data_IF_815876367905
#
_entry.id   IF_815876367905
#
_cell.length_a   1.000
_cell.length_b   1.000
_cell.length_c   1.000
_cell.angle_alpha   90.00
_cell.angle_beta   90.00
_cell.angle_gamma   90.00
#
_symmetry.space_group_name_H-M   'P 1'
#
loop_
_entity.id
_entity.type
_entity.pdbx_description
1 polymer ?
#
# COMPACT_ATOMS: atom_id res chain seq x y z
N UNK A 1 15.58 0.28 -3.87
CA UNK A 1 14.51 -0.47 -3.09
C UNK A 1 13.34 -0.44 -4.22
N UNK A 2 12.87 -1.32 -3.80
CA UNK A 2 11.50 -1.32 -5.10
C UNK A 2 10.36 -1.39 -4.25
N UNK A 3 8.95 -0.99 -3.74
CA UNK A 3 8.27 -1.33 -2.88
C UNK A 3 6.70 -1.04 -4.02
N UNK A 4 5.84 -2.13 -3.48
CA UNK A 4 4.45 -2.44 -4.37
C UNK A 4 3.37 -1.93 -3.48
N UNK A 5 2.33 -1.29 -3.81
CA UNK A 5 0.85 -1.37 -3.10
C UNK A 5 0.05 -1.91 -3.57
N UNK A 6 -0.31 -2.80 -2.97
CA UNK A 6 -1.91 -3.82 -3.75
C UNK A 6 -3.34 -2.90 -3.48
N UNK A 7 -4.02 -2.56 -4.69
CA UNK A 7 -4.89 -1.63 -4.70
C UNK A 7 -6.13 -2.32 -4.19
N UNK A 8 -6.53 -3.54 -3.93
CA UNK A 8 -7.17 -4.04 -2.98
C UNK A 8 -6.73 -3.66 -1.09
N UNK A 9 -7.76 -3.54 -0.73
CA UNK A 9 -7.99 -3.30 0.43
C UNK A 9 -8.68 -3.67 1.88
N UNK A 10 -9.20 -3.72 2.93
CA UNK A 10 -10.18 -3.59 3.38
C UNK A 10 -10.25 -2.61 5.23
N UNK A 11 -11.07 -2.11 5.33
CA UNK A 11 -11.63 -1.04 6.42
C UNK A 11 -12.29 -1.79 7.38
N UNK A 12 -11.71 -2.09 8.50
CA UNK A 12 -12.43 -2.29 9.98
C UNK A 12 -13.20 -1.49 10.77
N UNK A 13 -14.29 -2.09 11.14
CA UNK A 13 -15.56 -1.10 11.41
C UNK A 13 -15.46 -1.57 13.29
N UNK A 14 -15.81 -0.83 14.44
CA UNK A 14 -16.41 -1.16 15.34
C UNK A 14 -17.91 -1.67 15.23
N UNK A 15 -18.47 -2.60 15.69
CA UNK A 15 -20.19 -3.11 15.99
C UNK A 15 -20.76 -1.57 17.04
N UNK A 16 -19.94 -1.39 17.91
CA UNK A 16 -20.69 -0.10 18.84
C UNK A 16 -20.11 1.55 18.62
N UNK A 17 -21.07 2.31 18.64
CA UNK A 17 -20.68 3.68 18.44
C UNK A 17 -19.33 3.93 19.11
N UNK A 18 -18.61 4.94 18.69
CA UNK A 18 -17.95 5.41 18.96
C UNK A 18 -18.73 6.54 20.11
N UNK A 19 -17.59 6.36 21.59
CA UNK A 19 -17.98 7.83 22.67
C UNK A 19 -16.74 7.85 23.34
N UNK A 20 -16.35 9.14 23.58
CA UNK A 20 -14.70 9.25 23.85
C UNK A 20 -15.47 9.82 25.64
N UNK A 21 -16.67 9.41 26.19
CA UNK A 21 -17.39 9.74 27.58
C UNK A 21 -16.21 8.89 28.63
N UNK A 22 -15.98 9.12 29.30
CA UNK A 22 -14.87 8.12 30.70
C UNK A 22 -15.80 6.86 30.72
N UNK A 23 -16.86 6.87 31.00
CA UNK A 23 -17.59 5.83 31.40
C UNK A 23 -18.01 4.78 30.13
N UNK A 24 -17.10 5.26 28.96
CA UNK A 24 -17.13 4.31 27.95
C UNK A 24 -15.99 3.74 27.24
N UNK A 25 -15.18 3.98 27.65
CA UNK A 25 -13.52 3.74 27.43
C UNK A 25 -13.00 2.27 27.79
N UNK A 26 -13.79 2.29 29.13
CA UNK A 26 -13.39 0.44 28.40
C UNK A 26 -14.14 -0.53 27.73
N UNK A 27 -14.86 -0.16 27.44
CA UNK A 27 -15.69 -1.13 26.33
C UNK A 27 -14.84 -1.36 25.22
N UNK A 28 -14.28 -2.28 25.14
CA UNK A 28 -13.38 -2.78 23.93
C UNK A 28 -13.83 -2.81 22.56
N UNK A 29 -14.85 -3.24 22.69
CA UNK A 29 -16.04 -3.58 20.96
C UNK A 29 -16.18 -1.71 20.34
N UNK A 30 -16.20 -0.62 21.26
CA UNK A 30 -15.68 0.94 20.68
C UNK A 30 -14.82 1.68 20.25
N UNK A 31 -13.78 0.55 21.05
CA UNK A 31 -12.39 1.33 20.38
C UNK A 31 -11.19 0.50 19.71
N UNK A 32 -11.63 -0.98 19.60
CA UNK A 32 -10.56 -1.67 18.83
C UNK A 32 -11.45 -2.36 18.00
N UNK A 33 -10.90 -1.72 16.92
CA UNK A 33 -11.13 -2.32 15.48
C UNK A 33 -10.69 -3.77 15.10
N UNK A 34 -9.73 -4.64 16.20
CA UNK A 34 -9.33 -6.08 16.40
C UNK A 34 -10.38 -7.22 15.49
N UNK A 35 -10.56 -7.13 14.76
CA UNK A 35 -11.71 -9.06 14.30
C UNK A 35 -11.44 -9.59 15.60
N UNK A 36 -10.16 -10.17 16.24
CA UNK A 36 -10.47 -11.27 17.80
C UNK A 36 -11.06 -10.44 18.24
N UNK A 37 -11.20 -9.52 18.65
CA UNK A 37 -12.07 -8.41 20.01
C UNK A 37 -13.40 -8.06 19.05
N UNK A 38 -13.79 -7.65 17.93
CA UNK A 38 -15.27 -7.70 17.64
C UNK A 38 -16.04 -8.84 16.93
N UNK A 39 -15.83 -9.90 17.03
CA UNK A 39 -15.99 -11.65 16.92
C UNK A 39 -16.92 -11.72 18.34
N UNK A 40 -16.66 -11.33 19.21
CA UNK A 40 -16.59 -11.45 20.70
C UNK A 40 -18.58 -10.68 20.88
N UNK A 41 -18.70 -9.88 20.10
CA UNK A 41 -20.21 -8.96 20.31
C UNK A 41 -21.01 -9.66 19.78
N UNK A 42 -22.79 -9.25 20.79
CA UNK A 42 -23.22 -10.19 20.01
C UNK A 42 -24.00 -9.48 18.65
N UNK A 43 -23.69 -8.37 18.52
CA UNK A 43 -24.13 -7.60 17.16
C UNK A 43 -23.01 -8.37 15.39
N UNK A 44 -22.16 -9.04 16.37
CA UNK A 44 -21.35 -9.20 15.02
C UNK A 44 -21.84 -10.26 14.11
N UNK A 45 -22.03 -9.36 12.94
CA UNK A 45 -22.34 -9.89 11.62
C UNK A 45 -21.14 -10.55 10.87
N UNK A 46 -20.77 -12.15 10.83
CA UNK A 46 -20.20 -12.86 10.09
C UNK A 46 -20.31 -12.81 8.68
N UNK A 47 -21.26 -12.72 7.80
CA UNK A 47 -21.56 -12.35 6.66
C UNK A 47 -20.63 -11.18 6.38
N UNK A 48 -20.65 -9.66 6.92
CA UNK A 48 -19.54 -8.70 6.30
C UNK A 48 -18.42 -8.23 7.34
N UNK A 49 -18.82 -8.88 8.60
CA UNK A 49 -17.03 -9.20 9.65
C UNK A 49 -17.06 -7.90 9.83
N UNK A 50 -17.79 -6.90 10.11
CA UNK A 50 -17.64 -5.61 10.28
C UNK A 50 -16.51 -5.03 9.44
N UNK A 51 -16.26 -4.86 8.10
CA UNK A 51 -15.50 -4.45 6.98
C UNK A 51 -15.96 -4.00 5.80
N UNK A 52 -15.27 -2.98 5.55
CA UNK A 52 -15.18 -2.47 3.99
C UNK A 52 -14.14 -2.54 3.29
N UNK A 53 -14.45 -3.13 1.72
CA UNK A 53 -13.36 -3.18 1.24
C UNK A 53 -12.92 -1.27 0.81
N UNK A 54 -11.89 -1.40 0.37
CA UNK A 54 -11.37 -0.05 0.35
C UNK A 54 -12.26 0.99 -0.56
N UNK A 55 -12.26 0.52 -2.00
CA UNK A 55 -13.19 0.62 -2.59
C UNK A 55 -14.90 1.33 -1.97
N UNK A 56 -14.98 0.78 -1.57
CA UNK A 56 -16.28 1.39 -0.50
C UNK A 56 -16.19 2.08 0.56
N UNK A 57 -15.07 1.81 1.27
CA UNK A 57 -14.86 3.28 1.78
C UNK A 57 -14.09 5.09 1.36
N UNK A 58 -13.83 4.33 0.24
CA UNK A 58 -13.30 5.62 -0.98
C UNK A 58 -14.96 6.01 -1.15
N UNK A 59 -15.92 5.58 -1.91
CA UNK A 59 -17.29 5.57 -2.20
C UNK A 59 -18.31 6.58 -1.37
N UNK A 60 -17.68 6.07 0.01
CA UNK A 60 -18.70 6.49 1.27
C UNK A 60 -18.28 7.78 1.29
N UNK A 61 -16.35 8.00 1.89
CA UNK A 61 -15.99 9.40 1.81
C UNK A 61 -16.17 10.31 0.85
N UNK A 62 -16.73 9.77 -0.70
CA UNK A 62 -17.21 10.87 -1.37
C UNK A 62 -18.37 11.38 -1.41
N UNK A 63 -19.20 10.48 -1.15
CA UNK A 63 -20.57 10.42 -1.14
C UNK A 63 -20.72 11.32 0.38
N UNK A 64 -19.84 11.65 1.70
CA UNK A 64 -20.05 12.41 2.67
C UNK A 64 -19.21 13.61 2.58
N UNK A 65 -18.35 13.50 2.05
CA UNK A 65 -16.96 14.95 2.08
C UNK A 65 -17.12 15.31 1.02
N UNK A 66 -17.92 15.24 -0.58
CA UNK A 66 -17.52 15.67 -1.46
C UNK A 66 -16.39 15.12 -2.40
N UNK A 67 -16.85 15.03 -4.20
CA UNK A 67 -16.25 14.81 -5.05
C UNK A 67 -14.73 14.22 -5.15
N UNK A 68 -13.75 13.44 -5.24
CA UNK A 68 -12.23 13.31 -5.25
C UNK A 68 -11.64 13.16 -3.84
N UNK A 69 -12.65 13.28 -2.72
CA UNK A 69 -12.32 13.51 -1.27
C UNK A 69 -11.37 11.69 -0.94
N UNK A 70 -12.49 10.64 -1.43
CA UNK A 70 -11.60 9.18 -1.26
C UNK A 70 -10.37 9.08 -2.25
N UNK A 71 -10.09 9.41 -3.33
CA UNK A 71 -9.37 9.31 -4.20
C UNK A 71 -7.86 10.25 -3.52
N UNK A 72 -8.17 11.49 -2.72
CA UNK A 72 -7.34 12.36 -1.59
C UNK A 72 -6.69 11.20 -0.48
N UNK A 73 -7.88 10.93 0.33
CA UNK A 73 -7.29 10.07 1.12
C UNK A 73 -6.56 8.71 0.80
N UNK A 74 -6.63 8.47 -0.21
CA UNK A 74 -6.41 6.73 -0.69
C UNK A 74 -4.34 7.42 -1.14
N UNK A 75 -4.11 8.37 -1.62
CA UNK A 75 -3.02 9.47 -1.95
C UNK A 75 -2.58 9.69 -0.19
N UNK A 76 -2.88 10.29 0.09
CA UNK A 76 -2.33 10.50 1.41
C UNK A 76 -2.18 9.21 2.02
N UNK A 77 -2.87 8.11 2.70
CA UNK A 77 -2.51 6.57 2.94
C UNK A 77 -1.34 6.43 2.24
N UNK A 78 -1.32 6.33 0.81
CA UNK A 78 0.16 5.99 0.50
C UNK A 78 1.42 6.52 0.39
N UNK A 79 1.35 8.17 0.69
CA UNK A 79 1.93 9.02 0.96
C UNK A 79 2.98 8.49 2.52
N UNK A 80 1.68 8.44 3.30
CA UNK A 80 2.37 7.92 4.60
C UNK A 80 2.51 6.32 4.73
N UNK A 81 2.38 5.65 3.72
CA UNK A 81 3.13 4.18 3.26
C UNK A 81 4.52 4.51 3.34
N UNK A 82 4.86 5.09 2.15
CA UNK A 82 6.02 5.69 1.35
C UNK A 82 6.75 6.82 2.32
N UNK A 83 6.51 7.42 3.27
CA UNK A 83 7.35 8.20 4.24
C UNK A 83 7.68 6.80 5.33
N UNK A 84 7.26 6.50 5.39
CA UNK A 84 7.17 5.07 6.59
C UNK A 84 8.91 4.16 5.83
N UNK A 85 8.37 3.79 4.87
CA UNK A 85 9.56 2.98 4.07
C UNK A 85 10.84 4.23 3.54
N UNK A 86 10.39 4.49 3.79
CA UNK A 86 11.34 5.73 3.36
C UNK A 86 12.70 6.22 4.72
N UNK A 87 12.06 6.21 5.51
CA UNK A 87 12.32 6.03 7.12
C UNK A 87 13.36 4.96 7.14
N UNK A 88 12.94 3.56 6.96
CA UNK A 88 14.01 2.65 7.54
C UNK A 88 14.76 2.03 6.34
N UNK A 89 14.28 2.51 5.23
CA UNK A 89 15.32 2.10 3.61
C UNK A 89 16.75 1.84 3.94
N UNK A 90 17.34 2.16 5.15
CA UNK A 90 18.78 2.29 4.91
C UNK A 90 19.47 1.32 6.17
N UNK A 91 18.30 0.64 6.63
CA UNK A 91 18.27 -0.34 7.78
C UNK A 91 17.57 -1.71 7.15
N UNK A 92 16.69 -1.92 6.13
CA UNK A 92 16.24 -2.64 4.92
C UNK A 92 17.20 -3.49 4.45
N UNK A 93 17.14 -4.67 4.59
CA UNK A 93 17.83 -5.79 3.83
C UNK A 93 17.41 -5.49 2.39
N UNK A 94 18.61 -5.09 1.70
CA UNK A 94 17.93 -4.78 -0.02
C UNK A 94 18.60 -6.03 -0.98
N UNK A 95 17.90 -7.27 -0.42
CA UNK A 95 18.95 -8.26 -2.04
C UNK A 95 17.49 -8.57 -2.58
N UNK A 96 18.04 -8.94 -4.10
CA UNK A 96 17.14 -8.92 -4.78
C UNK A 96 16.61 -10.51 -5.05
N UNK A 97 16.91 -11.45 -4.46
CA UNK A 97 16.31 -12.70 -3.69
C UNK A 97 15.14 -12.83 -2.64
N UNK A 98 15.01 -11.77 -1.94
CA UNK A 98 14.30 -11.52 -1.04
C UNK A 98 13.16 -10.17 -1.36
N UNK A 99 11.72 -10.91 -0.64
CA UNK A 99 10.87 -10.02 -1.10
C UNK A 99 9.72 -10.06 0.41
N UNK A 100 9.64 -9.25 0.79
CA UNK A 100 8.61 -9.16 2.18
C UNK A 100 7.05 -8.25 2.17
N UNK A 101 6.15 -8.81 2.53
CA UNK A 101 4.90 -8.31 1.98
C UNK A 101 4.54 -8.04 3.99
N UNK A 102 4.05 -6.83 3.61
CA UNK A 102 3.78 -6.02 5.10
C UNK A 102 2.27 -5.91 4.94
N UNK A 103 1.62 -5.27 5.98
CA UNK A 103 0.57 -5.18 6.20
C UNK A 103 0.26 -3.85 6.87
N UNK A 104 -0.18 -2.73 6.40
CA UNK A 104 0.06 -1.71 7.10
C UNK A 104 -1.22 -0.90 7.69
N UNK A 105 -1.47 -0.95 9.10
CA UNK A 105 -2.68 -0.62 9.69
C UNK A 105 -2.42 1.19 9.94
N UNK A 106 -3.74 1.89 9.52
CA UNK A 106 -4.03 3.14 9.43
C UNK A 106 -5.43 3.16 9.73
N UNK A 107 -5.44 4.20 11.01
CA UNK A 107 -6.60 5.12 11.19
C UNK A 107 -6.76 6.29 10.71
N UNK A 108 -7.89 6.72 10.56
CA UNK A 108 -7.87 8.00 9.47
C UNK A 108 -9.19 8.86 10.82
N UNK A 109 -8.53 10.11 10.59
CA UNK A 109 -9.86 11.24 11.43
C UNK A 109 -10.96 11.93 10.52
N UNK A 110 -11.25 12.54 11.81
CA UNK A 110 -12.45 13.02 11.54
C UNK A 110 -11.92 14.51 10.00
N UNK A 111 -10.65 14.94 9.66
CA UNK A 111 -10.33 15.79 8.18
C UNK A 111 -9.49 15.09 7.29
N UNK A 112 -9.78 13.41 7.51
CA UNK A 112 -9.38 12.73 6.09
C UNK A 112 -7.87 12.62 6.28
N UNK A 113 -7.30 12.85 7.59
CA UNK A 113 -5.95 12.44 7.56
C UNK A 113 -5.65 11.14 7.97
N UNK A 114 -4.98 10.51 7.29
CA UNK A 114 -4.27 9.12 8.01
C UNK A 114 -3.31 9.48 8.78
N UNK A 115 -3.76 8.15 9.86
CA UNK A 115 -1.72 8.09 10.74
C UNK A 115 -1.81 6.69 10.65
N UNK A 116 -0.85 6.11 10.98
CA UNK A 116 -0.29 5.15 10.49
C UNK A 116 -0.34 4.83 12.48
N UNK A 117 -0.60 3.52 12.59
CA UNK A 117 -0.65 2.97 13.72
C UNK A 117 0.48 1.91 13.99
N UNK A 118 0.50 1.08 13.17
CA UNK A 118 1.49 0.07 13.07
C UNK A 118 1.51 -0.47 11.44
N UNK A 119 2.74 -1.43 11.69
CA UNK A 119 3.56 -2.26 10.55
C UNK A 119 3.84 -3.83 10.89
N UNK A 120 2.82 -4.60 9.95
CA UNK A 120 2.73 -5.42 10.29
C UNK A 120 3.77 -6.77 8.99
N UNK A 121 4.81 -7.19 9.69
CA UNK A 121 6.18 -8.06 9.09
C UNK A 121 4.90 -9.28 8.52
N UNK A 122 4.24 -9.70 9.05
CA UNK A 122 3.37 -11.03 9.14
C UNK A 122 2.12 -10.65 9.04
N UNK A 123 1.07 -10.45 8.10
CA UNK A 123 -0.05 -9.63 7.69
C UNK A 123 -1.06 -10.95 7.69
N UNK A 124 -1.77 -11.02 8.74
CA UNK A 124 -3.06 -12.38 8.86
C UNK A 124 -3.29 -12.58 7.72
N UNK A 125 -3.18 -13.90 7.25
CA UNK A 125 -3.85 -14.19 6.28
C UNK A 125 -5.42 -14.98 6.30
N UNK A 126 -6.01 -14.71 7.81
CA UNK A 126 -7.26 -15.31 7.93
C UNK A 126 -8.24 -15.37 7.79
N UNK A 127 -9.39 -16.08 6.62
CA UNK A 127 -10.06 -14.80 6.19
C UNK A 127 -11.74 -15.49 7.29
N UNK A 128 -12.18 -14.34 7.11
CA UNK A 128 -13.46 -14.10 7.98
C UNK A 128 -14.75 -14.25 7.09
N UNK A 129 -14.63 -13.50 6.06
CA UNK A 129 -15.69 -13.85 5.01
C UNK A 129 -15.40 -14.06 3.67
N UNK A 130 -16.13 -13.93 2.84
CA UNK A 130 -15.78 -14.62 1.34
C UNK A 130 -14.95 -13.78 0.60
N UNK A 131 -15.12 -12.26 0.75
CA UNK A 131 -14.20 -11.21 0.66
C UNK A 131 -12.88 -11.10 0.76
N UNK A 132 -13.11 -11.15 2.41
CA UNK A 132 -11.80 -11.49 2.72
C UNK A 132 -10.21 -12.64 1.45
N UNK A 133 -11.14 -13.87 1.54
CA UNK A 133 -10.50 -14.91 0.90
C UNK A 133 -10.37 -14.62 -0.55
N UNK A 134 -11.21 -14.16 -1.38
CA UNK A 134 -11.01 -13.55 -2.76
C UNK A 134 -9.74 -12.77 -2.90
N UNK A 135 -10.04 -11.95 -2.24
CA UNK A 135 -9.01 -10.45 -1.88
C UNK A 135 -7.42 -11.39 -1.86
N UNK A 136 -7.49 -12.44 -0.67
CA UNK A 136 -5.94 -12.66 -0.10
C UNK A 136 -5.76 -13.28 -0.85
N UNK A 137 -6.27 -14.36 -1.61
CA UNK A 137 -5.93 -15.21 -2.79
C UNK A 137 -5.32 -14.68 -4.00
N UNK A 138 -6.29 -13.22 -4.25
CA UNK A 138 -5.56 -12.68 -5.11
C UNK A 138 -4.34 -12.05 -5.05
N UNK A 139 -4.34 -11.84 -4.05
CA UNK A 139 -2.85 -11.06 -3.39
C UNK A 139 -1.81 -11.81 -3.67
N UNK A 140 -2.01 -12.99 -2.93
CA UNK A 140 -1.18 -13.98 -2.82
C UNK A 140 -0.49 -14.56 -4.10
N UNK A 141 -1.53 -14.79 -5.15
CA UNK A 141 -1.22 -15.36 -6.33
C UNK A 141 -0.30 -14.15 -6.86
N UNK A 142 -0.81 -12.83 -7.13
CA UNK A 142 0.04 -11.76 -7.70
C UNK A 142 1.29 -11.67 -7.02
N UNK A 143 1.64 -11.70 -5.84
CA UNK A 143 2.86 -11.67 -4.72
C UNK A 143 3.70 -12.77 -5.39
N UNK A 144 3.19 -14.23 -5.41
CA UNK A 144 4.14 -15.33 -6.54
C UNK A 144 4.27 -15.22 -7.43
N UNK A 145 3.43 -14.05 -8.71
CA UNK A 145 3.75 -14.21 -9.71
C UNK A 145 4.98 -13.49 -9.72
N UNK A 146 4.84 -12.14 -8.86
CA UNK A 146 6.03 -10.88 -9.35
C UNK A 146 7.77 -11.57 -8.52
N UNK A 147 7.58 -12.48 -6.90
CA UNK A 147 8.63 -13.28 -6.86
C UNK A 147 9.03 -14.28 -7.40
N UNK A 148 8.34 -15.26 -7.97
CA UNK A 148 8.90 -16.60 -8.07
C UNK A 148 8.89 -16.51 -10.14
N UNK A 149 8.01 -16.00 -10.54
CA UNK A 149 7.92 -15.79 -12.02
C UNK A 149 9.41 -15.07 -12.70
N UNK A 150 9.98 -14.02 -11.91
CA UNK A 150 11.02 -13.15 -12.34
C UNK A 150 12.55 -14.14 -12.07
N UNK A 151 12.07 -15.64 -11.72
CA UNK A 151 13.62 -16.55 -11.36
C UNK A 151 13.10 -17.54 -11.98
N UNK A 152 12.16 -18.13 -13.21
CA UNK A 152 11.94 -18.99 -13.68
C UNK A 152 12.76 -19.41 -15.34
N UNK A 153 13.53 -18.19 -15.33
CA UNK A 153 14.17 -17.99 -16.69
C UNK A 153 15.40 -19.01 -16.86
N UNK A 154 15.43 -19.72 -17.63
CA UNK A 154 16.28 -20.69 -17.66
C UNK A 154 18.07 -20.73 -17.44
N UNK A 155 17.93 -19.10 -17.24
CA UNK A 155 19.50 -18.61 -17.94
C UNK A 155 20.16 -17.61 -16.59
N UNK A 156 19.52 -17.22 -15.71
CA UNK A 156 19.41 -16.02 -14.64
C UNK A 156 20.65 -16.78 -13.50
N UNK A 157 20.94 -17.97 -13.47
CA UNK A 157 21.86 -18.40 -12.37
C UNK A 157 23.17 -17.78 -12.54
N UNK A 158 23.48 -17.12 -13.34
CA UNK A 158 24.96 -17.17 -13.71
C UNK A 158 25.28 -15.61 -14.34
N UNK A 159 24.14 -14.48 -14.18
CA UNK A 159 24.86 -12.96 -14.43
C UNK A 159 24.58 -12.38 -12.95
N UNK A 160 25.75 -12.14 -12.99
CA UNK A 160 26.20 -11.03 -11.81
C UNK A 160 25.83 -9.41 -11.79
N UNK A 161 24.41 -9.61 -12.81
CA UNK A 161 23.63 -8.39 -13.03
C UNK A 161 22.51 -8.44 -12.11
N UNK A 162 21.98 -7.17 -11.56
CA UNK A 162 20.91 -7.23 -10.92
C UNK A 162 19.40 -7.62 -11.59
N UNK A 163 18.68 -8.49 -11.03
CA UNK A 163 17.60 -8.50 -11.68
C UNK A 163 16.85 -7.41 -12.33
N UNK A 164 16.15 -7.69 -13.60
CA UNK A 164 15.29 -6.27 -14.50
C UNK A 164 14.57 -5.73 -13.18
N UNK A 165 13.81 -4.68 -13.19
CA UNK A 165 12.59 -4.43 -12.10
C UNK A 165 11.18 -5.26 -13.15
N UNK A 166 10.70 -5.71 -11.73
CA UNK A 166 9.65 -6.15 -11.97
C UNK A 166 8.20 -5.84 -13.29
N UNK A 167 8.25 -6.35 -14.12
CA UNK A 167 7.65 -6.55 -15.37
C UNK A 167 5.63 -6.96 -14.42
N UNK A 168 5.07 -5.45 -14.27
CA UNK A 168 4.26 -5.58 -13.69
C UNK A 168 2.97 -6.04 -14.57
N UNK A 169 2.04 -7.53 -14.42
CA UNK A 169 1.42 -7.71 -15.38
C UNK A 169 0.16 -6.35 -15.65
N UNK A 170 -0.70 -6.31 -16.89
CA UNK A 170 -1.63 -5.85 -16.53
C UNK A 170 -3.01 -6.27 -15.99
N UNK A 171 -2.84 -7.78 -15.31
CA UNK A 171 -3.74 -8.19 -14.27
C UNK A 171 -3.29 -8.25 -12.74
N UNK A 172 -2.01 -7.66 -12.49
CA UNK A 172 -2.17 -7.91 -11.19
C UNK A 172 -2.78 -6.46 -10.54
N UNK A 173 -2.96 -6.87 -9.34
CA UNK A 173 -3.66 -5.71 -8.29
C UNK A 173 -2.81 -4.92 -7.43
N UNK A 174 -1.27 -5.09 -8.16
CA UNK A 174 0.01 -4.39 -7.29
C UNK A 174 0.00 -3.02 -8.33
N UNK A 175 0.28 -1.86 -7.95
CA UNK A 175 0.72 -0.45 -8.32
C UNK A 175 2.00 0.13 -7.73
N UNK A 176 3.09 0.93 -8.11
CA UNK A 176 4.21 1.21 -7.53
C UNK A 176 4.52 2.75 -6.62
N UNK A 177 4.49 1.89 -5.96
CA UNK A 177 4.87 2.93 -4.44
C UNK A 177 6.29 3.76 -4.38
N UNK A 178 7.59 3.29 -4.58
CA UNK A 178 8.45 3.43 -4.78
C UNK A 178 9.19 2.37 -5.97
N UNK A 179 10.08 3.80 -7.16
CA UNK A 179 10.91 2.34 -7.91
C UNK A 179 11.80 3.55 -8.13
N UNK A 180 12.76 3.30 -7.54
CA UNK A 180 14.24 4.29 -7.27
C UNK A 180 14.92 3.84 -8.19
N UNK A 181 15.27 2.16 -9.05
CA UNK A 181 15.96 2.37 -10.20
C UNK A 181 15.16 3.58 -11.41
N UNK A 182 13.58 3.35 -11.63
CA UNK A 182 12.69 4.02 -12.81
C UNK A 182 13.58 5.77 -12.25
N UNK A 183 13.28 5.80 -10.74
CA UNK A 183 12.62 7.41 -10.65
C UNK A 183 14.79 7.86 -11.13
N UNK A 184 16.04 7.25 -10.39
CA UNK A 184 17.19 7.72 -10.81
C UNK A 184 17.44 7.63 -12.09
N UNK A 185 16.75 6.63 -13.18
CA UNK A 185 16.87 6.61 -14.84
C UNK A 185 16.27 7.74 -15.08
N UNK A 186 14.94 8.36 -14.76
CA UNK A 186 14.18 9.53 -15.15
C UNK A 186 14.95 10.88 -14.52
N UNK A 187 15.57 10.73 -13.75
CA UNK A 187 16.32 12.31 -13.47
C UNK A 187 17.57 12.81 -13.80
N UNK A 188 18.37 11.35 -14.18
CA UNK A 188 19.10 11.51 -15.28
C UNK A 188 19.13 11.78 -16.60
N UNK A 189 17.99 11.39 -17.03
CA UNK A 189 17.69 11.80 -18.52
C UNK A 189 16.96 13.59 -18.55
N UNK A 190 16.01 13.73 -17.23
CA UNK A 190 16.13 14.90 -17.78
C UNK A 190 17.53 15.82 -17.23
N UNK A 191 18.23 15.83 -16.38
CA UNK A 191 19.34 16.20 -16.24
C UNK A 191 20.28 16.20 -17.56
N UNK A 192 20.15 15.19 -18.07
CA UNK A 192 20.99 15.32 -19.81
C UNK A 192 20.09 16.15 -21.01
N UNK A 193 18.66 15.94 -20.48
CA UNK A 193 17.64 17.39 -21.87
C UNK A 193 18.05 18.57 -21.18
N UNK A 194 18.52 18.78 -19.95
CA UNK A 194 18.72 20.14 -19.65
C UNK A 194 19.54 20.77 -19.93
N UNK A 195 20.68 19.99 -20.04
CA UNK A 195 21.89 19.72 -20.04
C UNK A 195 22.53 20.49 -21.75
N UNK A 196 21.47 19.30 -22.30
CA UNK A 196 21.48 20.02 -24.13
C UNK A 196 20.99 20.89 -24.66
N UNK A 197 19.50 21.72 -24.04
CA UNK A 197 19.10 22.75 -23.93
C UNK A 197 19.86 24.09 -23.27
N UNK A 198 21.02 23.76 -22.38
CA UNK A 198 21.86 25.26 -22.21
C UNK A 198 22.90 25.02 -23.17
N UNK A 199 23.72 23.66 -23.35
CA UNK A 199 24.48 23.84 -24.63
C UNK A 199 23.74 24.58 -25.58
N UNK A 200 22.80 24.21 -26.14
CA UNK A 200 21.89 24.93 -27.32
C UNK A 200 22.05 26.42 -27.14
N UNK A 201 21.09 26.73 -25.90
CA UNK A 201 21.25 28.34 -25.74
C UNK A 201 22.51 29.10 -25.49
N UNK A 202 23.60 28.40 -24.69
CA UNK A 202 24.46 29.25 -25.26
C UNK A 202 25.43 29.85 -26.49
N UNK A 203 25.29 28.23 -27.40
CA UNK A 203 25.45 28.21 -28.77
C UNK A 203 24.81 29.09 -30.09
N UNK A 204 23.57 29.48 -29.88
CA UNK A 204 22.58 30.63 -29.87
C UNK A 204 22.83 32.07 -29.66
N UNK A 205 23.54 32.23 -28.65
CA UNK A 205 24.52 33.08 -27.96
C UNK A 205 25.75 34.05 -28.53
N UNK A 206 25.99 33.31 -29.36
CA UNK A 206 27.18 33.67 -30.09
C UNK A 206 26.72 34.04 -31.99
N UNK A 207 25.92 33.71 -32.00
CA UNK A 207 25.66 34.44 -33.09
C UNK A 207 24.96 35.57 -33.65
#
# INVERSE_FOLDING_TARGET
MQALVYREGFARFCNVKYSAAADDMDNPFMHLTNVAVQKNNEDYNSNHGGKWSVANLCLYVEATRGRGSGEKLLRDIHAVMLHALRAVQNVIINDPHCFECYGYDIIVDENLKPWLVEVNASPSLSTTTREDRNMKNRLLRDVLELAVAADAGPDQRRAVLPPPPPTLSPTTGFMWLLNETAQLEADRLRADALRKIAKRASSAQWR
#
